data_IF_004959514167
#
_entry.id   IF_004959514167
#
_cell.length_a   1.000
_cell.length_b   1.000
_cell.length_c   1.000
_cell.angle_alpha   90.00
_cell.angle_beta   90.00
_cell.angle_gamma   90.00
#
_symmetry.space_group_name_H-M   'P 1'
#
loop_
_entity.id
_entity.type
_entity.pdbx_description
1 polymer ?
#
# COMPACT_ATOMS: atom_id res chain seq x y z
N UNK A 1 -11.93 8.74 10.23
CA UNK A 1 -11.08 8.83 9.01
C UNK A 1 -10.99 7.57 8.24
N UNK A 2 -10.75 7.48 7.06
CA UNK A 2 -10.71 6.15 6.10
C UNK A 2 -8.68 5.62 6.37
N UNK A 3 -8.60 4.44 6.99
CA UNK A 3 -7.06 3.54 6.60
C UNK A 3 -6.86 4.21 5.25
N UNK A 4 -5.37 4.22 5.14
CA UNK A 4 -4.88 4.32 4.19
C UNK A 4 -4.38 3.10 3.81
N UNK A 5 -4.43 2.42 2.40
CA UNK A 5 -3.84 0.90 1.77
C UNK A 5 -3.14 1.11 0.63
N UNK A 6 -1.51 0.39 0.45
CA UNK A 6 -0.57 0.44 -0.38
C UNK A 6 -1.09 -0.67 -1.41
N UNK A 7 -1.95 -1.07 -2.48
CA UNK A 7 -1.91 -2.02 -3.29
C UNK A 7 -0.97 -1.57 -4.52
N UNK A 8 -0.62 -3.01 -4.18
CA UNK A 8 0.62 -3.36 -5.24
C UNK A 8 0.57 -4.70 -6.57
N UNK A 9 -0.54 -5.07 -6.53
CA UNK A 9 -1.15 -6.22 -7.21
C UNK A 9 -2.22 -5.75 -8.37
N UNK A 10 -2.50 -6.34 -9.18
CA UNK A 10 -4.16 -5.74 -10.28
C UNK A 10 -4.90 -7.49 -8.80
N UNK A 11 -6.22 -6.39 -8.74
CA UNK A 11 -7.06 -6.24 -8.07
C UNK A 11 -7.87 -6.76 -9.57
N UNK A 12 -9.26 -7.65 -9.44
CA UNK A 12 -10.64 -6.90 -10.22
C UNK A 12 -11.21 -5.68 -9.33
N UNK A 13 -11.63 -5.31 -10.28
CA UNK A 13 -12.47 -3.38 -10.13
C UNK A 13 -13.65 -3.75 -9.11
N UNK A 14 -14.23 -5.36 -8.80
CA UNK A 14 -15.08 -5.13 -7.83
C UNK A 14 -14.51 -5.44 -6.46
N UNK A 15 -13.47 -5.86 -6.40
CA UNK A 15 -12.64 -5.70 -4.94
C UNK A 15 -12.13 -4.41 -4.51
N UNK A 16 -11.80 -3.63 -5.45
CA UNK A 16 -10.72 -2.83 -5.40
C UNK A 16 -11.95 -1.21 -4.57
N UNK A 17 -13.20 -1.69 -5.36
CA UNK A 17 -14.53 -0.49 -5.42
C UNK A 17 -15.09 -0.75 -4.37
N UNK A 18 -14.66 -2.08 -3.59
CA UNK A 18 -15.00 -2.06 -2.17
C UNK A 18 -13.84 -1.99 -1.01
N UNK A 19 -12.64 -2.02 -1.23
CA UNK A 19 -11.70 -1.35 -0.65
C UNK A 19 -11.62 -0.08 -0.84
N UNK A 20 -12.27 0.73 -1.70
CA UNK A 20 -11.84 2.23 -1.97
C UNK A 20 -13.09 2.94 -1.28
N UNK A 21 -14.60 1.81 -1.12
CA UNK A 21 -15.40 2.52 0.11
C UNK A 21 -14.69 2.42 1.03
N UNK A 22 -14.15 1.63 1.77
CA UNK A 22 -13.92 1.55 3.37
C UNK A 22 -12.27 2.32 3.77
N UNK A 23 -11.20 2.22 2.62
CA UNK A 23 -10.41 2.94 2.91
C UNK A 23 -9.68 3.61 1.87
N UNK A 24 -8.67 4.35 1.84
CA UNK A 24 -7.76 5.06 0.46
C UNK A 24 -7.03 4.08 -0.08
N UNK A 25 -7.22 3.51 -0.88
CA UNK A 25 -6.33 2.69 -1.81
C UNK A 25 -5.70 3.73 -2.35
N UNK A 26 -4.22 3.59 -2.39
CA UNK A 26 -3.26 4.19 -3.93
C UNK A 26 -2.90 3.04 -4.42
N UNK A 27 -2.78 2.67 -5.60
CA UNK A 27 -2.39 1.45 -6.92
C UNK A 27 -0.73 2.25 -6.97
N UNK A 28 -0.20 1.04 -6.73
CA UNK A 28 1.41 1.54 -6.98
C UNK A 28 1.67 0.09 -7.75
N UNK A 29 2.31 0.10 -8.66
CA UNK A 29 2.82 -0.63 -10.04
C UNK A 29 3.68 -1.88 -8.94
N UNK A 30 4.62 -1.31 -8.29
CA UNK A 30 5.71 -2.41 -7.39
C UNK A 30 6.27 -1.53 -6.35
N UNK A 31 6.86 -2.54 -5.26
CA UNK A 31 7.11 -1.89 -4.04
C UNK A 31 8.80 -1.36 -4.13
N UNK A 32 9.58 -1.00 -5.35
CA UNK A 32 10.60 -0.57 -5.46
C UNK A 32 10.95 0.79 -5.00
N UNK A 33 12.04 0.93 -4.24
CA UNK A 33 12.75 2.98 -3.61
C UNK A 33 12.13 3.29 -4.30
N UNK A 34 11.79 3.39 -5.37
CA UNK A 34 11.69 4.59 -6.47
C UNK A 34 10.52 4.67 -6.66
N UNK A 35 9.45 3.99 -6.86
CA UNK A 35 7.97 4.00 -6.65
C UNK A 35 7.38 4.69 -5.10
N UNK A 36 8.37 4.05 -4.09
CA UNK A 36 8.45 4.07 -2.63
C UNK A 36 8.35 5.61 -2.11
N UNK A 37 9.40 6.13 -3.11
CA UNK A 37 9.92 7.33 -3.15
C UNK A 37 8.82 8.36 -3.98
N UNK A 38 8.58 8.36 -4.96
CA UNK A 38 7.36 8.89 -5.79
C UNK A 38 6.17 8.96 -4.60
N UNK A 39 5.41 8.07 -4.44
CA UNK A 39 4.36 7.56 -3.36
C UNK A 39 4.96 7.85 -1.74
N UNK A 40 5.41 8.64 -1.76
CA UNK A 40 6.08 8.67 0.10
C UNK A 40 5.00 9.21 0.64
N UNK A 41 4.39 10.12 0.55
CA UNK A 41 3.16 10.42 1.46
C UNK A 41 2.24 9.73 1.72
N UNK A 42 1.81 8.60 0.73
CA UNK A 42 1.15 7.47 0.95
C UNK A 42 1.69 6.59 1.66
N UNK A 43 2.65 5.99 1.25
CA UNK A 43 3.33 4.91 2.18
C UNK A 43 3.62 5.36 3.24
N UNK A 44 3.85 6.61 3.53
CA UNK A 44 4.02 7.15 5.13
C UNK A 44 2.86 7.32 6.21
N UNK A 45 1.81 7.54 4.87
CA UNK A 45 0.71 7.16 5.81
C UNK A 45 -0.59 5.77 5.42
N UNK A 46 0.51 4.83 4.88
CA UNK A 46 -0.62 4.04 4.74
C UNK A 46 -0.29 2.84 6.20
N UNK A 47 -1.37 2.60 6.25
CA UNK A 47 -2.11 1.54 7.92
C UNK A 47 -1.83 0.04 7.07
N UNK A 48 -2.04 -0.03 5.79
CA UNK A 48 -1.92 -1.58 4.98
C UNK A 48 -1.67 -1.81 3.78
N UNK A 49 -1.29 -2.53 3.53
CA UNK A 49 -0.15 -2.97 2.36
C UNK A 49 -0.59 -4.24 1.75
N UNK A 50 -1.17 -4.27 0.70
CA UNK A 50 -2.05 -5.37 0.01
C UNK A 50 -1.27 -6.04 -1.38
N UNK A 51 -0.78 -6.99 -1.78
CA UNK A 51 -0.37 -7.46 -2.81
C UNK A 51 0.37 -8.75 -2.71
N UNK A 52 1.05 -9.34 -3.66
CA UNK A 52 1.52 -10.56 -3.81
C UNK A 52 2.75 -10.51 -4.35
N UNK A 53 3.84 -11.78 -4.28
CA UNK A 53 5.06 -11.33 -5.14
C UNK A 53 6.22 -10.48 -4.57
N UNK A 54 6.14 -9.35 -3.33
CA UNK A 54 7.13 -8.43 -3.69
C UNK A 54 7.22 -8.80 -2.04
N UNK A 55 8.72 -8.85 -1.65
CA UNK A 55 9.44 -8.87 -0.03
C UNK A 55 9.52 -7.59 0.74
N UNK A 56 8.38 -7.36 2.19
CA UNK A 56 8.05 -6.49 2.33
C UNK A 56 9.73 -6.26 3.14
N UNK A 57 10.78 -5.41 2.78
CA UNK A 57 12.44 -5.43 3.60
C UNK A 57 12.02 -4.32 4.35
N UNK A 58 12.64 -4.40 5.44
CA UNK A 58 13.18 -3.55 6.38
C UNK A 58 12.94 -2.00 6.40
N UNK A 59 13.88 -1.91 5.02
CA UNK A 59 14.19 -0.32 4.14
C UNK A 59 12.61 0.11 3.70
N UNK A 60 11.40 -0.65 3.47
CA UNK A 60 10.11 0.20 3.31
C UNK A 60 9.65 0.17 4.72
N UNK A 61 9.87 -0.90 5.26
CA UNK A 61 8.66 -0.85 6.91
C UNK A 61 9.33 0.39 7.75
N UNK A 62 10.97 1.06 7.40
CA UNK A 62 11.06 2.55 8.13
C UNK A 62 10.28 3.05 7.51
N UNK A 63 10.18 3.48 6.53
CA UNK A 63 9.00 4.57 5.61
C UNK A 63 7.47 3.95 5.85
N UNK A 64 6.97 3.16 6.18
CA UNK A 64 5.59 2.88 6.96
C UNK A 64 5.76 2.88 8.11
N UNK A 65 5.89 3.85 9.32
CA UNK A 65 5.80 3.92 10.23
C UNK A 65 4.59 3.58 11.48
N UNK A 66 3.36 3.94 10.20
CA UNK A 66 1.84 4.14 10.66
C UNK A 66 1.65 2.24 10.41
N UNK A 67 2.04 1.24 9.42
CA UNK A 67 1.57 -0.09 9.08
C UNK A 67 1.33 -0.73 9.94
N UNK A 68 0.28 -1.62 10.15
CA UNK A 68 -0.32 -2.40 10.84
C UNK A 68 -0.19 -4.11 10.68
N UNK A 69 -0.73 -4.07 9.22
CA UNK A 69 -1.03 -5.20 8.63
C UNK A 69 -0.50 -5.64 7.30
N UNK A 70 0.52 -6.57 6.86
CA UNK A 70 0.80 -6.94 5.38
C UNK A 70 -0.20 -8.08 4.86
N UNK A 71 0.05 -7.98 4.09
CA UNK A 71 -1.13 -9.80 3.43
C UNK A 71 -0.35 -9.65 1.56
#
# INVERSE_FOLDING_TARGET
MKPSIILYKALPDDLLHRLEEHFTVTQVPNLRSETVAQHAEAFASAEGLLGSSEAVNTALLEKMPKLRATS
#
